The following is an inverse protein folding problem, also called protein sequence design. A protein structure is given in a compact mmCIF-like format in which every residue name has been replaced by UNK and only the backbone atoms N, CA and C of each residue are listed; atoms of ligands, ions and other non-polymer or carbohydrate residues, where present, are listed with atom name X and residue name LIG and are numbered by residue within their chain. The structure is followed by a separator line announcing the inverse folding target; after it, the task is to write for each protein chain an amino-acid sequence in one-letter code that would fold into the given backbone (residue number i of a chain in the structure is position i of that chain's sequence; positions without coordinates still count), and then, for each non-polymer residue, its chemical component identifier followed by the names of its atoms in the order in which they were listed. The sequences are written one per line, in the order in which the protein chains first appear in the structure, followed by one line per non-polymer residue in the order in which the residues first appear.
data_IF_276050231607
#
_entry.id   IF_276050231607
#
_cell.length_a   1.000
_cell.length_b   1.000
_cell.length_c   1.000
_cell.angle_alpha   90.00
_cell.angle_beta   90.00
_cell.angle_gamma   90.00
#
_symmetry.space_group_name_H-M   'P 1'
#
loop_
_entity.id
_entity.type
_entity.pdbx_description
1 polymer ?
#
# COMPACT_ATOMS: atom_id res chain seq x y z
N UNK A 1 16.55 -1.82 20.59
CA UNK A 1 16.06 -3.22 19.78
C UNK A 1 15.16 -3.25 18.77
N UNK A 2 15.36 -3.55 17.35
CA UNK A 2 14.30 -3.70 16.58
C UNK A 2 13.14 -4.64 16.59
N UNK A 3 12.00 -4.17 16.99
CA UNK A 3 10.77 -4.83 17.12
C UNK A 3 10.63 -5.99 16.32
N UNK A 4 10.76 -7.30 16.58
CA UNK A 4 10.51 -8.35 15.70
C UNK A 4 9.06 -8.43 15.15
N UNK A 5 8.76 -7.66 14.36
CA UNK A 5 7.06 -7.30 13.59
C UNK A 5 7.45 -9.02 12.95
N UNK A 6 5.96 -9.12 13.32
CA UNK A 6 5.04 -10.29 12.43
C UNK A 6 4.58 -10.14 10.92
N UNK A 7 5.03 -9.84 9.89
CA UNK A 7 4.64 -9.80 8.44
C UNK A 7 3.52 -10.49 8.23
N UNK A 8 3.29 -11.95 8.96
CA UNK A 8 2.41 -12.46 8.18
C UNK A 8 0.91 -12.02 8.43
N UNK A 9 0.67 -11.52 9.86
CA UNK A 9 -0.52 -11.28 9.77
C UNK A 9 -0.99 -10.09 9.35
N UNK A 10 -2.12 -9.91 9.62
CA UNK A 10 -2.73 -8.62 9.16
C UNK A 10 -2.97 -7.64 10.09
N UNK A 11 -2.68 -6.40 9.88
CA UNK A 11 -2.23 -5.19 11.01
C UNK A 11 -2.97 -4.13 10.39
N UNK A 12 -3.50 -3.55 11.42
CA UNK A 12 -4.36 -2.01 11.46
C UNK A 12 -3.57 -0.53 12.54
N UNK A 13 -3.21 0.25 11.61
CA UNK A 13 -2.82 1.48 12.54
C UNK A 13 -3.57 2.73 12.30
N UNK A 14 -4.02 3.41 13.62
CA UNK A 14 -4.93 4.38 13.63
C UNK A 14 -4.16 5.32 14.03
N UNK A 15 -4.36 6.68 14.09
CA UNK A 15 -3.32 8.19 14.97
C UNK A 15 -4.90 8.80 15.51
N UNK A 16 -4.58 9.12 16.34
CA UNK A 16 -5.43 10.26 16.99
C UNK A 16 -5.53 11.90 16.22
N UNK A 17 -6.28 12.46 17.14
CA UNK A 17 -6.56 13.92 15.84
C UNK A 17 -5.74 14.79 16.09
N UNK A 18 -4.82 14.56 17.13
CA UNK A 18 -3.42 15.03 16.78
C UNK A 18 -2.20 14.25 16.87
N UNK A 19 -2.23 13.32 16.57
CA UNK A 19 -0.65 12.62 16.39
C UNK A 19 -0.53 12.03 14.91
N UNK A 20 0.71 11.72 14.91
CA UNK A 20 1.41 11.20 13.65
C UNK A 20 0.55 9.69 13.59
N UNK A 21 0.39 9.25 12.06
CA UNK A 21 0.54 8.14 12.42
C UNK A 21 1.68 7.26 12.41
N UNK A 22 2.10 6.24 13.27
CA UNK A 22 3.27 5.93 13.05
C UNK A 22 3.22 4.18 12.82
N UNK A 23 3.62 3.44 12.03
CA UNK A 23 3.53 2.38 11.38
C UNK A 23 4.99 1.80 11.51
N UNK A 24 5.50 0.75 11.70
CA UNK A 24 6.71 0.45 11.71
C UNK A 24 7.73 0.17 10.65
N UNK A 25 9.05 0.94 10.56
CA UNK A 25 9.34 1.14 9.09
C UNK A 25 9.99 -0.41 8.55
N UNK A 26 10.10 -1.46 8.77
CA UNK A 26 9.69 -2.88 8.56
C UNK A 26 8.86 -2.76 7.39
N UNK A 27 7.38 -2.58 7.73
CA UNK A 27 6.24 -2.43 6.68
C UNK A 27 6.66 -1.08 5.53
N UNK A 28 7.30 -0.35 5.39
CA UNK A 28 7.54 0.31 4.45
C UNK A 28 8.57 0.22 4.06
N UNK A 29 9.81 -0.01 4.57
CA UNK A 29 11.61 0.09 3.81
C UNK A 29 10.81 -1.32 2.15
N UNK A 30 9.92 -2.27 2.27
CA UNK A 30 9.91 -3.30 1.31
C UNK A 30 8.99 -2.77 0.21
N UNK A 31 8.39 -1.73 1.06
CA UNK A 31 7.31 -1.42 -0.49
C UNK A 31 7.81 -0.65 -1.70
N UNK A 32 7.77 -1.12 -2.43
CA UNK A 32 8.32 -0.99 -3.85
C UNK A 32 7.52 -0.37 -5.14
N UNK A 33 6.21 -0.86 -4.93
CA UNK A 33 5.22 -0.29 -6.01
C UNK A 33 4.10 0.20 -5.40
N UNK A 34 3.65 1.40 -5.78
CA UNK A 34 2.49 1.94 -5.90
C UNK A 34 1.33 1.58 -7.32
N UNK A 35 0.14 0.45 -6.38
CA UNK A 35 -0.60 0.23 -7.52
C UNK A 35 -2.08 1.02 -7.66
N UNK A 36 -2.32 1.65 -8.49
CA UNK A 36 -3.47 2.58 -8.34
C UNK A 36 -4.18 1.54 -9.79
N UNK A 37 -5.29 1.17 -8.51
CA UNK A 37 -6.74 0.63 -9.06
C UNK A 37 -7.64 1.52 -9.87
N UNK A 38 -7.90 1.16 -11.14
CA UNK A 38 -9.01 2.00 -12.17
C UNK A 38 -10.48 1.34 -11.84
N UNK A 39 -11.03 1.56 -10.52
CA UNK A 39 -12.28 0.65 -10.74
C UNK A 39 -13.43 1.83 -11.40
N UNK A 40 -14.54 1.03 -12.04
CA UNK A 40 -15.35 1.75 -12.75
C UNK A 40 -16.07 2.51 -11.75
N UNK A 41 -16.91 2.35 -10.08
CA UNK A 41 -17.28 3.38 -9.27
C UNK A 41 -16.35 3.67 -8.27
N UNK A 42 -14.94 3.82 -7.94
CA UNK A 42 -13.94 3.99 -7.43
C UNK A 42 -13.03 3.62 -7.83
N UNK A 43 -11.60 4.90 -7.74
CA UNK A 43 -9.78 4.58 -7.89
C UNK A 43 -9.73 4.09 -6.01
N UNK A 44 -9.07 3.44 -5.68
CA UNK A 44 -7.91 3.31 -5.13
C UNK A 44 -6.71 2.89 -4.91
N UNK A 45 -5.92 3.43 -4.20
CA UNK A 45 -4.22 3.45 -4.69
C UNK A 45 -4.03 2.88 -3.36
N UNK A 46 -3.08 2.14 -3.46
CA UNK A 46 -2.13 0.74 -2.45
C UNK A 46 -1.08 0.55 -2.85
N UNK A 47 0.38 0.45 -1.81
CA UNK A 47 1.34 0.48 -2.18
C UNK A 47 1.65 -1.33 -1.81
N UNK A 48 2.71 -1.83 -2.15
CA UNK A 48 2.96 -2.84 -2.05
C UNK A 48 4.80 -3.59 -2.69
N UNK A 49 4.67 -4.93 -1.92
CA UNK A 49 5.81 -5.11 -2.01
C UNK A 49 6.56 -5.85 -3.64
N UNK A 50 5.97 -6.64 -3.93
CA UNK A 50 5.82 -7.20 -5.00
C UNK A 50 4.37 -7.90 -5.45
N UNK A 51 4.14 -7.63 -6.97
CA UNK A 51 2.95 -8.29 -7.62
C UNK A 51 3.49 -9.37 -8.27
N UNK A 52 2.54 -10.34 -9.24
CA UNK A 52 2.65 -10.98 -9.97
C UNK A 52 0.80 -11.33 -10.81
N UNK A 53 1.05 -11.97 -11.60
CA UNK A 53 -0.38 -12.51 -12.47
C UNK A 53 -0.53 -14.19 -11.97
N UNK A 54 -1.48 -14.33 -11.25
CA UNK A 54 -2.04 -16.01 -11.27
C UNK A 54 -3.10 -16.73 -12.30
N UNK A 55 -3.30 -17.67 -12.26
CA UNK A 55 -4.26 -18.41 -12.74
C UNK A 55 -5.47 -17.76 -12.34
N UNK A 56 -6.18 -17.55 -13.98
CA UNK A 56 -7.51 -17.38 -13.62
C UNK A 56 -7.54 -15.36 -13.75
N UNK A 57 -6.38 -15.10 -14.71
CA UNK A 57 -6.59 -13.63 -14.91
C UNK A 57 -6.66 -12.65 -13.86
N UNK A 58 -6.30 -13.17 -12.69
CA UNK A 58 -5.62 -12.37 -11.40
C UNK A 58 -4.49 -11.50 -10.96
N UNK A 59 -4.41 -10.95 -10.21
CA UNK A 59 -3.31 -10.09 -9.89
C UNK A 59 -3.39 -10.69 -8.57
N UNK A 60 -1.87 -11.20 -8.06
CA UNK A 60 -1.69 -11.35 -6.62
C UNK A 60 -0.88 -10.18 -6.13
N UNK A 61 -0.63 -9.31 -5.10
CA UNK A 61 -0.27 -8.58 -4.31
C UNK A 61 0.97 -8.89 -2.84
N UNK A 62 1.81 -8.69 -2.69
CA UNK A 62 2.10 -9.28 -1.26
C UNK A 62 2.77 -7.50 -0.69
N UNK A 63 2.50 -8.27 0.95
CA UNK A 63 2.71 -7.21 1.97
C UNK A 63 2.37 -5.59 1.19
N UNK A 64 0.92 -5.67 1.27
CA UNK A 64 0.25 -4.47 0.86
C UNK A 64 -0.33 -3.13 2.08
N UNK A 65 -0.06 -2.16 1.80
CA UNK A 65 -0.10 -1.16 2.39
C UNK A 65 -1.73 -0.62 2.12
N UNK A 66 -2.88 -0.17 2.60
CA UNK A 66 -3.31 0.50 2.49
C UNK A 66 -3.91 1.92 3.17
N UNK A 67 -4.46 2.86 2.76
CA UNK A 67 -4.76 4.29 3.07
C UNK A 67 -6.23 3.64 3.44
N UNK A 68 -6.92 3.99 4.34
CA UNK A 68 -8.34 3.67 4.68
C UNK A 68 -8.71 4.86 5.16
N UNK A 69 -7.87 6.31 5.51
CA UNK A 69 -8.42 7.33 6.12
C UNK A 69 -9.21 7.49 5.38
N UNK A 70 -10.20 8.86 5.79
CA UNK A 70 -11.91 9.51 5.86
C UNK A 70 -11.37 10.89 5.60
N UNK A 71 -11.61 11.61 4.48
CA UNK A 71 -11.81 12.95 4.69
C UNK A 71 -12.82 13.49 6.28
N UNK A 72 -12.25 14.24 6.86
CA UNK A 72 -12.66 14.93 8.05
C UNK A 72 -13.92 16.13 7.49
N UNK A 73 -14.62 16.39 8.10
CA UNK A 73 -15.98 17.27 8.42
C UNK A 73 -15.50 18.67 7.19
N UNK A 74 -14.34 19.13 7.08
CA UNK A 74 -14.12 20.06 6.28
C UNK A 74 -13.78 19.48 4.90
N UNK A 75 -13.30 18.43 4.63
CA UNK A 75 -13.18 17.65 3.24
C UNK A 75 -11.74 17.53 2.75
N UNK A 76 -11.00 17.39 4.32
CA UNK A 76 -9.48 17.01 3.86
C UNK A 76 -9.13 15.92 4.53
N UNK A 77 -8.34 15.49 3.53
CA UNK A 77 -7.38 13.84 3.54
C UNK A 77 -6.66 13.83 4.65
N UNK A 78 -6.98 13.73 6.23
CA UNK A 78 -6.22 13.23 7.18
C UNK A 78 -5.58 11.85 7.05
N UNK A 79 -4.35 11.39 6.92
CA UNK A 79 -3.67 10.18 7.13
C UNK A 79 -3.66 9.62 8.43
N UNK A 80 -4.90 9.08 8.99
CA UNK A 80 -5.50 8.46 10.52
C UNK A 80 -5.71 7.33 10.53
N UNK A 81 -5.68 6.45 9.29
CA UNK A 81 -5.62 4.84 9.29
C UNK A 81 -5.09 4.15 8.17
N UNK A 82 -3.87 3.38 8.61
CA UNK A 82 -3.33 2.42 7.24
C UNK A 82 -3.80 1.28 7.55
N UNK A 83 -3.89 0.43 6.78
CA UNK A 83 -3.92 -1.61 6.81
C UNK A 83 -2.67 -1.90 6.27
N UNK A 84 -2.41 -3.05 6.78
CA UNK A 84 -2.27 -3.52 6.49
C UNK A 84 -2.51 -5.06 6.08
N UNK A 85 -2.07 -5.75 4.72
CA UNK A 85 -2.26 -7.04 4.25
C UNK A 85 -1.08 -7.99 4.09
N UNK A 86 -1.46 -9.27 4.29
CA UNK A 86 0.41 -10.05 3.75
C UNK A 86 0.14 -10.07 2.20
N UNK A 87 -1.32 -10.54 1.69
CA UNK A 87 -1.32 -10.56 0.46
C UNK A 87 -3.10 -10.07 0.27
N UNK A 88 -2.83 -9.42 -1.34
CA UNK A 88 -4.49 -8.98 -1.65
C UNK A 88 -4.28 -9.73 -3.21
N UNK A 89 -5.80 -9.95 -3.37
CA UNK A 89 -5.91 -10.72 -4.85
C UNK A 89 -6.96 -9.90 -5.77
N UNK A 90 -6.66 -9.56 -6.74
CA UNK A 90 -7.46 -8.54 -7.33
C UNK A 90 -7.54 -9.46 -8.76
N UNK A 91 -9.18 -9.58 -9.06
CA UNK A 91 -9.54 -10.62 -10.26
C UNK A 91 -10.06 -9.14 -10.78
N UNK A 92 -9.92 -9.45 -12.12
CA UNK A 92 -10.68 -8.63 -13.49
C UNK A 92 -10.40 -7.45 -13.23
N UNK A 93 -9.14 -6.68 -12.61
CA UNK A 93 -9.33 -4.84 -12.55
C UNK A 93 -8.14 -5.00 -13.49
N UNK A 94 -8.41 -3.66 -14.37
CA UNK A 94 -7.36 -2.68 -14.27
C UNK A 94 -6.50 -2.23 -13.73
N UNK A 95 -5.16 -1.70 -13.67
CA UNK A 95 -4.32 -1.19 -12.60
C UNK A 95 -3.11 -0.65 -13.56
N UNK A 96 -2.89 0.64 -12.85
CA UNK A 96 -1.36 1.09 -13.23
C UNK A 96 -0.51 0.69 -12.03
N UNK A 97 0.54 0.68 -12.59
CA UNK A 97 1.94 0.33 -11.58
C UNK A 97 2.79 1.60 -11.87
N UNK A 98 2.93 2.28 -10.60
CA UNK A 98 4.17 3.60 -10.21
C UNK A 98 5.40 2.64 -9.34
N UNK A 99 6.82 2.41 -10.26
CA UNK A 99 7.78 2.53 -8.91
C UNK A 99 7.70 3.29 -7.62
N UNK A 100 8.20 2.93 -6.82
CA UNK A 100 8.28 3.61 -5.84
C UNK A 100 9.59 4.84 -5.59
N UNK A 101 9.83 5.50 -5.38
CA UNK A 101 11.06 6.41 -5.77
C UNK A 101 12.23 6.16 -5.07
N UNK A 102 12.30 5.23 -4.43
CA UNK A 102 13.32 4.13 -3.77
C UNK A 102 14.06 3.02 -4.98
N UNK A 103 13.48 3.11 -5.92
CA UNK A 103 14.08 2.30 -7.03
C UNK A 103 14.03 3.06 -8.03
N UNK A 104 15.91 3.28 -7.34
CA UNK A 104 16.76 4.34 -8.76
C UNK A 104 17.07 3.06 -9.59
N UNK A 105 16.35 3.27 -10.83
CA UNK A 105 16.58 2.46 -11.80
C UNK A 105 17.83 2.74 -11.97
N UNK A 106 18.98 1.88 -12.27
CA UNK A 106 20.18 1.76 -12.88
C UNK A 106 20.13 1.63 -14.54
N UNK A 107 19.80 2.98 -14.91
CA UNK A 107 19.38 2.78 -16.18
C UNK A 107 19.30 4.17 -16.77
N UNK A 108 18.97 5.37 -16.21
CA UNK A 108 18.29 6.97 -16.48
C UNK A 108 19.11 7.90 -16.18
N UNK A 109 20.69 7.57 -16.50
CA UNK A 109 21.83 8.58 -16.46
C UNK A 109 22.43 8.97 -17.99
N UNK A 110 21.65 9.62 -18.32
CA UNK A 110 22.03 10.78 -19.44
C UNK A 110 21.20 10.84 -20.47
#
# INVERSE_FOLDING_TARGET
MAEQVNLADQHQWEAGSDEELKIPEAFITQLRHEIVVLGLKKEFTFRCSKYKKVRGGAWRFNHVIIDTSKLNPKGDVELKRVTYHPEIVLVNVPFMTIPAPEEIIPGEAN
#
